data_IF_444368524962
#
_entry.id   IF_444368524962
#
_cell.length_a   1.000
_cell.length_b   1.000
_cell.length_c   1.000
_cell.angle_alpha   90.00
_cell.angle_beta   90.00
_cell.angle_gamma   90.00
#
_symmetry.space_group_name_H-M   'P 1'
#
loop_
_entity.id
_entity.type
_entity.pdbx_description
1 polymer ?
#
# COMPACT_ATOMS: atom_id res chain seq x y z
N UNK A 1 -10.77 11.82 4.25
CA UNK A 1 -10.51 10.94 3.31
C UNK A 1 -8.54 10.70 3.56
N UNK A 2 -8.35 11.94 3.25
CA UNK A 2 -6.53 11.33 3.02
C UNK A 2 -5.66 11.43 4.56
N UNK A 3 -6.60 11.40 5.62
CA UNK A 3 -6.29 11.01 6.62
C UNK A 3 -6.08 9.29 7.04
N UNK A 4 -7.05 9.05 6.71
CA UNK A 4 -6.91 7.64 7.15
C UNK A 4 -6.28 6.97 5.98
N UNK A 5 -5.86 7.25 5.19
CA UNK A 5 -4.59 7.00 3.60
C UNK A 5 -3.40 6.89 4.38
N UNK A 6 -3.26 8.52 5.23
CA UNK A 6 -1.59 8.30 5.20
C UNK A 6 -1.99 7.62 6.93
N UNK A 7 -2.49 7.16 7.55
CA UNK A 7 -2.35 6.22 9.04
C UNK A 7 -2.24 4.65 8.58
N UNK A 8 -2.79 4.54 7.61
CA UNK A 8 -2.82 3.24 6.85
C UNK A 8 -0.88 3.02 6.53
N UNK A 9 -0.74 4.02 5.45
CA UNK A 9 0.74 4.12 5.33
C UNK A 9 2.03 4.16 6.04
N UNK A 10 1.60 5.08 7.71
CA UNK A 10 2.08 5.20 8.55
C UNK A 10 2.15 3.96 9.20
N UNK A 11 1.31 3.18 9.19
CA UNK A 11 1.60 1.57 9.95
C UNK A 11 2.06 0.87 9.49
N UNK A 12 2.07 0.89 7.79
CA UNK A 12 2.50 -0.36 6.76
C UNK A 12 4.22 0.06 6.69
N UNK A 13 4.52 1.64 6.99
CA UNK A 13 5.76 1.87 7.63
C UNK A 13 6.76 1.27 8.80
N UNK A 14 5.59 1.85 9.88
CA UNK A 14 6.28 1.44 11.27
C UNK A 14 5.84 -0.35 10.88
N UNK A 15 5.59 -1.05 10.86
CA UNK A 15 5.35 -2.34 10.79
C UNK A 15 6.36 -3.22 10.29
N UNK A 16 7.01 -2.78 8.92
CA UNK A 16 7.74 -3.40 8.11
C UNK A 16 9.24 -2.42 7.68
N UNK A 17 9.22 -1.11 8.27
CA UNK A 17 10.43 -0.34 7.82
C UNK A 17 10.52 0.32 6.61
N UNK A 18 9.61 0.19 5.73
CA UNK A 18 9.64 0.61 4.79
C UNK A 18 8.88 1.88 4.12
N UNK A 19 9.48 2.70 3.77
CA UNK A 19 9.24 4.52 3.08
C UNK A 19 8.56 4.80 1.94
N UNK A 20 6.76 4.40 2.38
CA UNK A 20 6.29 4.88 0.68
C UNK A 20 6.53 6.27 0.63
N UNK A 21 7.19 7.40 1.27
CA UNK A 21 6.60 8.84 0.83
C UNK A 21 7.49 9.10 -0.70
N UNK A 22 8.33 8.11 -1.22
CA UNK A 22 9.03 8.01 -2.96
C UNK A 22 7.86 7.75 -3.60
N UNK A 23 6.65 7.43 -3.48
CA UNK A 23 5.61 6.89 -4.20
C UNK A 23 4.34 7.58 -3.68
N UNK A 24 3.40 7.81 -5.09
CA UNK A 24 2.56 8.63 -6.02
C UNK A 24 1.43 8.32 -4.96
N UNK A 25 0.57 8.73 -3.69
CA UNK A 25 -0.17 8.66 -2.98
C UNK A 25 -1.34 8.24 -3.77
N UNK A 26 -1.88 8.93 -5.22
CA UNK A 26 -2.94 8.13 -5.63
C UNK A 26 -2.78 6.53 -6.04
N UNK A 27 -1.48 6.34 -6.70
CA UNK A 27 -1.79 5.08 -7.04
C UNK A 27 -1.74 3.96 -5.92
N UNK A 28 -0.87 4.14 -4.49
CA UNK A 28 -1.10 3.73 -3.03
C UNK A 28 -2.87 3.14 -2.88
N UNK A 29 -3.44 4.43 -2.75
CA UNK A 29 -4.81 4.93 -2.46
C UNK A 29 -5.81 4.04 -3.37
N UNK A 30 -5.68 3.73 -4.78
CA UNK A 30 -6.50 3.10 -5.70
C UNK A 30 -6.26 1.54 -5.46
N UNK A 31 -4.99 1.32 -5.36
CA UNK A 31 -4.67 -0.46 -4.96
C UNK A 31 -5.23 -0.23 -3.46
N UNK A 32 -5.21 -0.08 -2.56
CA UNK A 32 -5.96 -0.23 -1.11
C UNK A 32 -7.70 -0.22 -1.49
N UNK A 33 -7.71 0.77 -2.23
CA UNK A 33 -9.12 0.87 -2.67
C UNK A 33 -9.92 -0.33 -3.17
N UNK A 34 -8.99 -0.93 -4.17
CA UNK A 34 -9.41 -2.44 -5.00
C UNK A 34 -9.29 -3.67 -4.21
N UNK A 35 -8.16 -3.49 -3.28
CA UNK A 35 -8.55 -4.41 -1.77
C UNK A 35 -9.15 -4.36 -1.45
N UNK A 36 -9.93 -3.32 -0.79
CA UNK A 36 -10.92 -3.17 0.41
C UNK A 36 -12.26 -3.79 -0.38
N UNK A 37 -12.21 -3.09 -1.46
CA UNK A 37 -13.55 -3.70 -2.53
C UNK A 37 -13.18 -5.59 -2.70
N UNK A 38 -12.51 -6.02 -2.62
CA UNK A 38 -12.08 -7.64 -2.87
C UNK A 38 -12.86 -7.97 -1.75
N UNK A 39 -12.48 -7.44 -0.51
CA UNK A 39 -13.04 -7.75 0.86
C UNK A 39 -14.16 -7.86 1.34
N UNK A 40 -14.74 -6.19 0.57
CA UNK A 40 -16.29 -6.10 1.28
C UNK A 40 -16.18 -4.71 1.73
N UNK A 41 -15.00 -4.49 2.40
CA UNK A 41 -14.78 -3.08 3.11
C UNK A 41 -14.87 -1.55 2.31
N UNK A 42 -15.46 -1.00 2.79
CA UNK A 42 -16.33 0.57 2.06
C UNK A 42 -15.68 1.50 2.93
N UNK A 43 -14.82 1.68 3.80
CA UNK A 43 -13.85 2.31 4.39
C UNK A 43 -12.70 1.58 4.87
N UNK A 44 -11.64 2.84 4.82
CA UNK A 44 -10.35 2.62 5.33
C UNK A 44 -9.71 2.52 6.73
N UNK A 45 -11.06 3.03 7.78
CA UNK A 45 -10.74 2.83 8.86
C UNK A 45 -11.32 1.54 9.37
N UNK A 46 -12.08 1.23 8.63
CA UNK A 46 -12.86 -0.69 9.04
C UNK A 46 -11.34 -1.90 8.60
N UNK A 47 -11.08 -1.03 7.00
CA UNK A 47 -10.21 -2.38 6.70
C UNK A 47 -8.71 -2.05 7.53
N UNK A 48 -8.26 -0.97 7.71
CA UNK A 48 -7.81 -0.75 8.95
C UNK A 48 -7.09 -1.44 10.15
N UNK A 49 -8.62 -1.51 10.86
CA UNK A 49 -9.02 -2.21 11.30
C UNK A 49 -9.29 -3.89 11.71
N UNK A 50 -10.03 -4.39 10.39
CA UNK A 50 -9.54 -5.55 9.73
C UNK A 50 -8.03 -6.29 9.54
N UNK A 51 -7.12 -4.95 9.40
CA UNK A 51 -5.76 -5.57 8.80
C UNK A 51 -5.30 -5.51 10.63
N UNK A 52 -5.34 -4.83 11.52
CA UNK A 52 -4.91 -5.05 13.11
C UNK A 52 -5.33 -6.67 13.24
N UNK A 53 -6.44 -6.92 13.39
CA UNK A 53 -6.71 -8.53 13.40
C UNK A 53 -6.22 -9.40 12.85
N UNK A 54 -6.17 -9.19 11.41
CA UNK A 54 -5.80 -10.19 10.41
C UNK A 54 -4.20 -9.70 10.24
N UNK A 55 -3.29 -10.28 10.49
CA UNK A 55 -1.55 -9.53 10.06
C UNK A 55 -1.55 -10.44 8.92
N UNK A 56 -2.13 -11.74 8.75
CA UNK A 56 -1.74 -12.07 7.15
C UNK A 56 -2.71 -11.75 6.57
N UNK A 57 -3.85 -11.10 5.89
CA UNK A 57 -4.20 -10.41 5.33
C UNK A 57 -3.34 -8.69 4.82
N UNK A 58 -2.81 -8.53 6.44
CA UNK A 58 -1.27 -7.48 5.99
C UNK A 58 -0.45 -7.54 5.25
N UNK A 59 -0.01 -8.63 5.31
CA UNK A 59 0.88 -9.37 4.72
C UNK A 59 0.77 -9.31 3.63
N UNK A 60 -0.53 -9.77 3.27
CA UNK A 60 -0.87 -10.05 1.82
C UNK A 60 -1.28 -8.78 1.08
N UNK A 61 -1.92 -7.44 1.64
CA UNK A 61 -1.58 -6.33 1.36
C UNK A 61 -0.24 -5.88 0.73
N UNK A 62 0.52 -5.84 1.78
CA UNK A 62 2.01 -5.52 1.73
C UNK A 62 2.88 -6.24 0.76
N UNK A 63 2.68 -7.95 0.51
CA UNK A 63 3.39 -7.96 -0.71
C UNK A 63 3.41 -8.05 -1.64
N UNK A 64 1.70 -7.44 -2.25
CA UNK A 64 0.72 -6.72 -3.12
C UNK A 64 1.52 -5.62 -3.52
N UNK A 65 1.31 -5.14 -2.60
CA UNK A 65 2.08 -3.48 -2.85
C UNK A 65 3.71 -3.71 -3.52
N UNK A 66 4.43 -4.47 -2.23
CA UNK A 66 5.78 -4.84 -2.73
C UNK A 66 6.18 -5.22 -4.11
N UNK A 67 5.54 -6.31 -4.56
CA UNK A 67 5.65 -6.96 -5.74
C UNK A 67 5.73 -6.38 -7.08
N UNK A 68 4.36 -5.00 -6.51
CA UNK A 68 4.32 -4.29 -7.82
C UNK A 68 4.75 -2.95 -7.97
N UNK A 69 5.44 -2.48 -6.44
CA UNK A 69 6.81 -1.15 -6.52
C UNK A 69 8.17 -1.84 -7.24
N UNK A 70 8.58 -2.95 -7.00
CA UNK A 70 9.71 -2.93 -7.33
C UNK A 70 9.59 -4.05 -8.79
N UNK A 71 8.43 -4.02 -9.03
CA UNK A 71 8.93 -4.24 -11.19
C UNK A 71 8.36 -2.95 -10.99
N UNK A 72 8.33 -1.95 -10.46
CA UNK A 72 8.53 -0.17 -11.19
C UNK A 72 9.71 0.14 -10.91
N UNK A 73 10.84 -0.56 -10.22
CA UNK A 73 12.30 0.29 -9.84
C UNK A 73 13.41 -0.13 -11.23
N UNK A 74 12.63 -0.47 -12.07
CA UNK A 74 13.32 -0.62 -13.52
C UNK A 74 13.08 0.13 -14.16
N UNK A 75 13.82 1.28 -14.16
CA UNK A 75 14.49 2.49 -15.42
C UNK A 75 15.31 3.38 -14.48
N UNK A 76 16.55 3.20 -14.16
CA UNK A 76 17.32 3.97 -15.34
C UNK A 76 17.37 4.07 -16.78
N UNK A 77 16.80 5.28 -17.13
CA UNK A 77 17.32 5.55 -18.80
C UNK A 77 18.85 4.86 -18.71
N UNK A 78 19.37 4.50 -19.54
CA UNK A 78 20.60 4.43 -19.87
C UNK A 78 20.68 4.04 -21.65
N UNK A 79 21.27 4.69 -22.37
CA UNK A 79 20.89 4.42 -23.58
C UNK A 79 20.95 5.96 -24.38
N UNK A 80 21.84 6.88 -24.27
CA UNK A 80 22.44 7.51 -25.06
C UNK A 80 22.88 7.60 -26.57
N UNK A 81 22.47 7.27 -27.37
CA UNK A 81 23.27 7.50 -29.05
C UNK A 81 21.92 7.20 -29.67
#
# INVERSE_FOLDING_TARGET
>A
MAEQLEALLLYLKESRGFDFTAYKRATLMRRVQVRMHTVGMRSFADYLDYLQVDSNEFTRLFNTILINVTRFFRHPRCGSR
#
